data_IF_979383926560
#
_entry.id   IF_979383926560
#
_cell.length_a   1.000
_cell.length_b   1.000
_cell.length_c   1.000
_cell.angle_alpha   90.00
_cell.angle_beta   90.00
_cell.angle_gamma   90.00
#
_symmetry.space_group_name_H-M   'P 1'
#
loop_
_entity.id
_entity.type
_entity.pdbx_description
1 polymer ?
#
# COMPACT_ATOMS: atom_id res chain seq x y z
N UNK A 1 4.31 -25.26 3.56
CA UNK A 1 3.00 -25.59 3.85
C UNK A 1 2.01 -24.25 4.46
N UNK A 2 2.08 -23.56 4.93
CA UNK A 2 1.56 -22.20 5.71
C UNK A 2 1.05 -21.85 4.87
N UNK A 3 1.71 -20.76 4.30
CA UNK A 3 1.36 -20.05 2.64
C UNK A 3 0.51 -21.09 1.49
N UNK A 4 1.08 -22.17 1.17
CA UNK A 4 0.21 -22.98 0.16
C UNK A 4 -1.09 -23.27 0.75
N UNK A 5 -1.32 -24.04 2.30
CA UNK A 5 -2.88 -24.61 2.64
C UNK A 5 -3.31 -23.84 3.54
N UNK A 6 -3.21 -22.26 3.73
CA UNK A 6 -4.34 -21.75 4.26
C UNK A 6 -3.95 -20.43 4.07
N UNK A 7 -3.73 -19.71 2.52
CA UNK A 7 -3.47 -18.57 2.49
C UNK A 7 -3.00 -18.62 0.73
N UNK A 8 -3.48 -19.02 0.35
CA UNK A 8 -3.45 -19.53 -1.63
C UNK A 8 -3.92 -18.56 -1.80
N UNK A 9 -3.06 -17.77 -2.96
CA UNK A 9 -3.81 -16.42 -3.91
C UNK A 9 -4.60 -15.64 -3.45
N UNK A 10 -3.78 -15.12 -2.08
CA UNK A 10 -4.59 -13.92 -1.28
C UNK A 10 -5.73 -14.34 -0.44
N UNK A 11 -6.06 -15.80 -0.48
CA UNK A 11 -7.45 -15.78 0.53
C UNK A 11 -7.35 -16.41 1.77
N UNK A 12 -7.97 -15.87 2.44
CA UNK A 12 -8.13 -16.64 3.80
C UNK A 12 -9.58 -17.64 4.48
N UNK A 13 -8.42 -18.58 4.37
CA UNK A 13 -9.56 -19.93 4.41
C UNK A 13 -10.15 -19.73 6.45
N UNK A 14 -10.99 -20.53 6.32
CA UNK A 14 -11.37 -20.90 7.78
C UNK A 14 -10.67 -21.44 8.45
N UNK A 15 -9.61 -22.11 8.32
CA UNK A 15 -8.15 -22.81 9.04
C UNK A 15 -7.36 -21.81 9.41
N UNK A 16 -7.22 -20.73 8.61
CA UNK A 16 -6.12 -19.42 8.83
C UNK A 16 -6.21 -19.27 10.21
N UNK A 17 -7.47 -18.90 11.14
CA UNK A 17 -7.59 -18.60 12.16
C UNK A 17 -7.13 -19.11 12.91
N UNK A 18 -7.53 -21.00 13.12
CA UNK A 18 -7.23 -21.55 14.26
C UNK A 18 -5.99 -21.97 14.14
N UNK A 19 -5.07 -22.06 13.35
CA UNK A 19 -3.14 -22.03 12.74
C UNK A 19 -2.66 -20.92 13.64
N UNK A 20 -3.56 -19.62 13.34
CA UNK A 20 -2.89 -18.35 13.47
C UNK A 20 -2.31 -18.26 15.71
N UNK A 21 -3.78 -18.68 16.13
CA UNK A 21 -4.17 -19.15 17.28
C UNK A 21 -2.51 -20.09 17.93
N UNK A 22 -2.64 -21.11 17.37
CA UNK A 22 -1.73 -21.97 17.57
C UNK A 22 -0.33 -21.96 17.25
N UNK A 23 0.10 -20.73 15.66
CA UNK A 23 1.46 -20.26 16.21
C UNK A 23 1.44 -19.55 17.05
N UNK A 24 0.85 -18.62 17.16
CA UNK A 24 0.90 -17.37 18.32
C UNK A 24 1.36 -18.75 19.50
N UNK A 25 0.73 -19.16 19.82
CA UNK A 25 1.00 -20.25 21.58
C UNK A 25 2.28 -20.91 21.30
N UNK A 26 2.54 -21.34 20.26
CA UNK A 26 4.24 -22.19 19.94
C UNK A 26 4.78 -21.34 19.33
N UNK A 27 4.99 -19.92 19.39
CA UNK A 27 5.90 -19.41 18.37
C UNK A 27 7.65 -19.49 19.32
N UNK A 28 7.59 -19.43 20.71
CA UNK A 28 8.77 -18.74 21.47
C UNK A 28 9.63 -20.42 21.49
N UNK A 29 8.88 -21.46 21.38
CA UNK A 29 9.09 -22.74 21.79
C UNK A 29 9.46 -23.87 20.32
N UNK A 30 9.78 -22.46 18.96
CA UNK A 30 9.85 -23.49 17.22
C UNK A 30 11.61 -23.26 17.76
N UNK A 31 12.25 -23.61 17.01
CA UNK A 31 13.85 -23.57 16.24
C UNK A 31 13.61 -21.90 15.59
N UNK A 32 14.51 -21.97 15.51
CA UNK A 32 14.81 -20.41 14.71
C UNK A 32 14.31 -20.36 13.32
N UNK A 33 14.92 -21.72 12.44
CA UNK A 33 14.21 -21.30 11.45
C UNK A 33 12.99 -21.78 11.13
N UNK A 34 12.29 -22.47 11.87
CA UNK A 34 10.94 -22.47 11.92
C UNK A 34 10.15 -20.87 12.58
N UNK A 35 10.72 -20.52 13.59
CA UNK A 35 10.19 -19.28 13.94
C UNK A 35 9.81 -18.53 12.83
N UNK A 36 11.08 -17.84 12.33
CA UNK A 36 11.26 -17.21 10.97
C UNK A 36 9.71 -17.73 9.84
N UNK A 37 9.83 -18.70 9.65
CA UNK A 37 8.85 -19.11 8.54
C UNK A 37 7.36 -18.80 9.48
N UNK A 38 7.67 -18.91 10.53
CA UNK A 38 6.00 -18.74 10.95
C UNK A 38 5.69 -16.95 11.08
N UNK A 39 7.05 -16.68 11.22
CA UNK A 39 6.75 -15.16 11.47
C UNK A 39 6.70 -14.16 9.84
N UNK A 40 6.98 -14.92 9.32
CA UNK A 40 6.82 -14.56 7.66
C UNK A 40 5.37 -15.14 7.61
N UNK A 41 4.42 -16.11 7.81
CA UNK A 41 3.26 -16.20 7.84
C UNK A 41 2.14 -15.30 8.30
N UNK A 42 2.81 -14.90 9.69
CA UNK A 42 1.78 -14.14 10.15
C UNK A 42 1.85 -12.85 9.83
N UNK A 43 3.14 -11.95 9.44
CA UNK A 43 3.30 -11.17 8.75
C UNK A 43 1.79 -11.00 7.50
N UNK A 44 1.96 -12.20 6.45
CA UNK A 44 1.60 -12.38 5.23
C UNK A 44 -0.23 -12.36 5.78
N UNK A 45 -0.76 -13.08 6.68
CA UNK A 45 -1.96 -12.80 7.48
C UNK A 45 -2.55 -11.47 7.63
N UNK A 46 -1.30 -10.95 8.44
CA UNK A 46 -1.94 -9.58 8.91
C UNK A 46 -2.29 -8.46 7.88
N UNK A 47 -1.39 -8.57 6.49
CA UNK A 47 -1.35 -8.03 5.30
C UNK A 47 -2.75 -8.33 4.82
N UNK A 48 -2.75 -9.67 4.22
CA UNK A 48 -4.07 -9.60 3.43
C UNK A 48 -5.32 -9.30 4.79
N UNK A 49 -5.82 -9.41 5.85
CA UNK A 49 -6.66 -9.07 6.70
C UNK A 49 -6.87 -7.32 6.41
N UNK A 50 -5.46 -7.03 6.17
CA UNK A 50 -5.57 -5.10 6.13
C UNK A 50 -6.16 -4.77 4.69
N UNK A 51 -5.94 -5.48 3.62
CA UNK A 51 -5.93 -5.59 2.29
C UNK A 51 -7.40 -6.33 1.80
N UNK A 52 -8.08 -7.33 2.24
CA UNK A 52 -9.12 -7.84 2.14
C UNK A 52 -10.04 -7.91 3.52
N UNK A 53 -10.50 -6.41 3.77
CA UNK A 53 -11.35 -6.17 5.11
C UNK A 53 -12.84 -6.72 5.05
N UNK A 54 -13.21 -7.23 3.75
CA UNK A 54 -14.45 -8.10 3.41
C UNK A 54 -14.22 -9.63 3.19
N UNK A 55 -13.04 -9.86 3.31
CA UNK A 55 -12.71 -11.53 3.46
C UNK A 55 -13.47 -12.02 4.62
N UNK A 56 -14.21 -13.39 4.04
CA UNK A 56 -14.31 -14.36 5.14
C UNK A 56 -12.84 -14.34 6.53
N UNK A 57 -13.36 -14.34 7.26
CA UNK A 57 -13.14 -14.38 8.97
C UNK A 57 -11.94 -12.60 9.16
N UNK A 58 -12.13 -11.88 7.98
CA UNK A 58 -10.91 -10.42 8.31
C UNK A 58 -11.36 -10.14 9.71
N UNK A 59 -13.04 -9.96 10.18
CA UNK A 59 -12.88 -9.66 11.35
C UNK A 59 -12.75 -10.58 12.67
N UNK A 60 -12.60 -12.15 12.79
CA UNK A 60 -12.43 -12.88 13.39
C UNK A 60 -10.82 -12.19 13.40
N UNK A 61 -9.92 -12.27 12.52
CA UNK A 61 -8.46 -12.44 12.83
C UNK A 61 -7.68 -11.05 13.24
N UNK A 62 -8.55 -9.74 12.93
CA UNK A 62 -8.22 -8.83 13.45
C UNK A 62 -8.56 -8.47 15.22
N UNK A 63 -9.33 -9.57 15.58
CA UNK A 63 -9.40 -9.39 16.95
C UNK A 63 -8.30 -10.25 17.66
N UNK A 64 -7.46 -11.40 17.05
CA UNK A 64 -6.11 -11.24 17.48
C UNK A 64 -5.00 -10.47 17.57
N UNK A 65 -5.04 -9.47 17.00
CA UNK A 65 -4.14 -8.42 16.92
C UNK A 65 -3.30 -7.99 17.93
N UNK A 66 -3.89 -8.20 19.39
CA UNK A 66 -3.86 -8.10 20.39
C UNK A 66 -2.76 -9.24 20.74
N UNK A 67 -3.32 -10.45 21.01
CA UNK A 67 -2.36 -11.83 21.03
C UNK A 67 -1.12 -12.27 20.04
N UNK A 68 -1.16 -11.83 18.47
CA UNK A 68 -0.21 -11.60 17.97
C UNK A 68 0.82 -11.01 17.98
N UNK A 69 0.87 -9.45 18.10
CA UNK A 69 1.53 -8.54 18.97
C UNK A 69 2.21 -8.69 20.45
N UNK A 70 1.62 -8.93 21.11
CA UNK A 70 2.14 -9.67 22.21
C UNK A 70 3.25 -10.56 22.10
N UNK A 71 2.81 -11.55 21.46
CA UNK A 71 3.72 -12.93 20.88
C UNK A 71 4.87 -12.46 20.37
N UNK A 72 4.90 -11.32 19.45
CA UNK A 72 6.04 -10.87 18.45
C UNK A 72 7.11 -10.20 19.20
N UNK A 73 6.25 -9.43 20.59
CA UNK A 73 7.24 -8.99 21.37
C UNK A 73 7.66 -9.43 21.86
N UNK A 74 7.19 -10.90 22.62
CA UNK A 74 7.79 -11.61 23.88
C UNK A 74 8.51 -12.55 22.89
N UNK A 75 8.80 -12.89 21.47
CA UNK A 75 9.92 -13.61 21.41
C UNK A 75 11.34 -13.03 20.92
N UNK A 76 12.37 -13.78 20.72
CA UNK A 76 13.46 -12.99 20.83
C UNK A 76 13.95 -13.04 19.19
N UNK A 77 14.04 -11.42 18.86
CA UNK A 77 13.93 -10.96 17.82
C UNK A 77 14.63 -11.32 16.89
N UNK A 78 16.14 -12.37 17.33
CA UNK A 78 17.31 -13.21 16.39
C UNK A 78 16.85 -14.12 15.53
N UNK A 79 15.47 -14.53 16.04
CA UNK A 79 14.64 -16.09 15.83
C UNK A 79 13.25 -15.60 14.72
N UNK A 80 12.90 -13.91 14.65
CA UNK A 80 11.80 -13.91 13.68
C UNK A 80 12.93 -13.11 12.21
N UNK A 81 13.94 -13.51 12.37
CA UNK A 81 14.69 -12.79 11.43
C UNK A 81 14.39 -11.13 10.23
N UNK A 82 14.31 -11.45 9.26
CA UNK A 82 14.43 -10.37 8.38
C UNK A 82 12.44 -9.88 8.35
N UNK A 83 11.50 -10.90 8.83
CA UNK A 83 10.16 -11.22 8.79
C UNK A 83 9.83 -10.27 9.78
N UNK A 84 10.27 -10.05 10.64
CA UNK A 84 10.00 -9.76 12.68
C UNK A 84 9.16 -8.55 12.75
N UNK A 85 10.51 -7.13 11.70
CA UNK A 85 9.81 -6.03 11.66
C UNK A 85 8.95 -5.73 10.71
N UNK A 86 8.69 -6.23 10.09
CA UNK A 86 7.42 -6.64 8.80
C UNK A 86 6.17 -6.73 9.82
N UNK A 87 6.36 -7.87 10.39
CA UNK A 87 5.09 -8.83 10.96
C UNK A 87 4.75 -7.79 11.93
N UNK A 88 5.29 -7.17 13.20
CA UNK A 88 5.15 -6.08 13.51
C UNK A 88 4.07 -5.05 12.89
N UNK A 89 4.78 -4.47 12.03
CA UNK A 89 4.11 -3.39 11.26
C UNK A 89 2.87 -3.86 10.35
N UNK A 90 2.75 -5.25 9.59
CA UNK A 90 1.31 -5.71 9.38
C UNK A 90 0.59 -5.27 10.59
N UNK A 91 0.76 -5.86 11.76
CA UNK A 91 -0.61 -5.65 12.22
C UNK A 91 -0.40 -4.82 13.37
N UNK A 92 -0.04 -3.60 13.54
CA UNK A 92 0.21 -2.58 13.47
C UNK A 92 -1.03 -1.51 13.12
N UNK A 93 -1.63 -1.78 11.91
CA UNK A 93 -2.52 -1.20 11.57
C UNK A 93 -4.47 -1.07 12.16
N UNK A 94 -4.24 -2.28 13.49
CA UNK A 94 -5.06 -2.26 13.97
C UNK A 94 -5.44 -1.68 15.81
N UNK A 95 -4.10 -0.90 15.67
CA UNK A 95 -4.30 -0.57 16.88
C UNK A 95 -4.13 1.51 16.92
N UNK A 96 -4.59 2.12 17.48
CA UNK A 96 -4.53 3.71 17.85
C UNK A 96 -2.96 3.92 17.91
N UNK A 97 -2.08 5.03 17.85
CA UNK A 97 -1.00 5.11 17.74
C UNK A 97 -0.61 5.47 19.66
N UNK A 98 -1.65 5.91 20.51
CA UNK A 98 -1.78 6.15 21.72
C UNK A 98 -2.07 5.05 22.76
N UNK A 99 -1.99 4.01 22.18
CA UNK A 99 -2.17 2.45 22.93
C UNK A 99 -1.10 2.10 23.21
N UNK A 100 -1.16 2.09 24.30
CA UNK A 100 0.52 1.42 25.34
C UNK A 100 0.85 0.47 24.74
N UNK A 101 0.51 -0.76 24.02
CA UNK A 101 1.24 -1.85 22.80
C UNK A 101 1.57 -1.01 21.75
N UNK A 102 1.09 0.06 21.51
CA UNK A 102 1.76 0.93 20.32
C UNK A 102 3.66 1.21 20.98
N UNK A 103 3.31 2.25 22.20
CA UNK A 103 4.61 2.51 22.60
C UNK A 103 5.72 1.52 22.68
N UNK A 104 5.16 0.52 23.32
CA UNK A 104 6.13 -1.04 23.16
C UNK A 104 6.67 -1.63 21.86
N UNK A 105 5.89 -1.81 20.91
CA UNK A 105 6.02 -1.54 19.44
C UNK A 105 7.24 -0.49 18.65
N UNK A 106 7.04 0.39 19.09
CA UNK A 106 7.79 1.66 19.11
C UNK A 106 9.27 1.75 19.26
N UNK A 107 9.23 0.91 20.90
CA UNK A 107 10.52 0.85 21.35
C UNK A 107 11.04 -0.09 20.83
N UNK A 108 10.72 -1.29 20.39
CA UNK A 108 11.13 -2.52 20.15
C UNK A 108 11.58 -2.10 18.62
N UNK A 109 11.15 -1.88 18.20
CA UNK A 109 11.38 -1.17 16.48
C UNK A 109 12.48 -0.48 16.51
N UNK A 110 13.17 0.59 17.36
CA UNK A 110 14.08 1.39 17.59
C UNK A 110 15.30 0.47 17.61
N UNK A 111 14.96 -0.39 18.16
CA UNK A 111 16.60 -0.99 18.48
C UNK A 111 16.93 -2.38 17.23
N UNK A 112 15.80 -1.72 15.86
CA UNK A 112 16.51 -2.09 14.78
C UNK A 112 17.21 -1.82 13.35
N UNK A 113 18.35 -1.59 12.72
CA UNK A 113 18.72 -1.21 12.02
C UNK A 113 17.26 -0.33 10.72
N UNK A 114 18.04 0.72 10.19
CA UNK A 114 16.66 1.78 9.76
C UNK A 114 17.06 1.18 8.26
N UNK A 115 15.92 0.13 7.87
CA UNK A 115 15.36 0.17 6.37
C UNK A 115 13.78 0.04 5.84
N UNK A 116 13.28 -0.28 5.04
CA UNK A 116 12.15 0.26 4.11
C UNK A 116 11.23 -0.62 5.35
N UNK A 117 11.52 -1.51 5.92
CA UNK A 117 10.33 -2.46 6.76
C UNK A 117 10.65 -2.12 7.45
N UNK A 118 10.97 -1.95 8.32
CA UNK A 118 11.60 -1.15 9.54
C UNK A 118 10.73 0.59 9.64
N UNK A 119 10.85 1.36 9.01
CA UNK A 119 10.61 2.56 9.05
C UNK A 119 9.11 1.92 8.65
N UNK A 120 8.68 1.85 7.59
CA UNK A 120 7.48 1.27 7.37
C UNK A 120 6.16 1.05 8.42
N UNK A 121 7.19 0.17 9.54
CA UNK A 121 6.30 -0.90 10.66
C UNK A 121 6.23 0.57 11.45
N UNK A 122 7.63 0.97 11.62
CA UNK A 122 7.09 1.86 12.74
C UNK A 122 6.54 3.24 12.22
N UNK A 123 6.20 3.76 10.93
CA UNK A 123 5.24 4.56 10.34
C UNK A 123 3.93 4.48 10.73
N UNK A 124 3.19 3.29 10.79
CA UNK A 124 2.32 2.92 10.65
C UNK A 124 2.00 3.01 12.33
N UNK A 125 2.48 2.81 13.15
CA UNK A 125 2.84 2.55 14.54
C UNK A 125 2.71 4.54 15.12
N UNK A 126 2.53 5.01 14.13
CA UNK A 126 2.46 6.84 14.05
C UNK A 126 3.97 7.52 14.61
N UNK A 127 5.40 6.73 14.52
CA UNK A 127 6.63 6.93 14.43
C UNK A 127 6.92 8.06 13.55
N UNK A 128 7.37 8.85 14.25
CA UNK A 128 8.34 10.51 13.09
C UNK A 128 9.01 9.68 11.87
N UNK A 129 8.98 10.03 10.49
CA UNK A 129 9.57 9.76 9.41
C UNK A 129 10.20 10.23 9.04
N UNK A 130 9.96 11.79 8.96
CA UNK A 130 10.25 12.75 8.50
C UNK A 130 11.57 12.93 8.04
N UNK A 131 12.79 12.60 8.75
CA UNK A 131 14.07 12.79 8.69
C UNK A 131 14.32 11.89 7.78
N UNK A 132 13.68 10.89 6.93
CA UNK A 132 14.24 9.72 5.97
C UNK A 132 13.86 10.42 5.01
N UNK A 133 12.81 11.27 4.82
CA UNK A 133 12.02 11.81 3.07
C UNK A 133 13.45 11.86 2.13
N UNK A 134 14.42 12.35 2.44
CA UNK A 134 15.52 12.48 1.66
C UNK A 134 16.64 11.23 1.80
N UNK A 135 15.96 9.96 1.76
CA UNK A 135 16.98 8.84 2.09
C UNK A 135 17.53 8.87 0.71
N UNK A 136 18.86 8.23 0.67
CA UNK A 136 19.18 7.77 -0.91
C UNK A 136 18.75 6.57 -0.87
N UNK A 137 18.84 5.37 0.17
CA UNK A 137 17.56 4.66 0.43
C UNK A 137 16.18 4.31 -0.78
N UNK A 138 16.04 4.11 -1.58
CA UNK A 138 14.32 4.12 -2.29
C UNK A 138 13.54 3.54 -1.69
N UNK A 139 13.73 2.25 -0.92
CA UNK A 139 12.92 1.69 0.02
C UNK A 139 12.59 2.38 1.42
N UNK A 140 13.96 3.34 1.95
CA UNK A 140 13.72 3.85 3.39
C UNK A 140 12.68 5.27 2.72
N UNK A 141 13.24 5.87 1.70
CA UNK A 141 12.36 7.36 1.15
C UNK A 141 10.87 6.63 1.08
N UNK A 142 10.41 5.70 0.11
CA UNK A 142 8.95 5.43 -0.11
C UNK A 142 8.62 5.19 1.12
N UNK A 143 9.02 4.27 2.32
CA UNK A 143 8.35 4.03 3.36
C UNK A 143 7.96 5.19 3.82
N UNK A 144 9.19 6.38 4.46
CA UNK A 144 9.47 7.60 4.77
C UNK A 144 8.23 8.45 4.42
N UNK A 145 7.93 8.54 3.07
CA UNK A 145 6.50 9.58 2.16
C UNK A 145 5.50 8.87 2.67
N UNK A 146 5.52 7.55 2.71
CA UNK A 146 4.10 6.54 2.53
C UNK A 146 3.35 7.72 3.93
N UNK A 147 4.24 7.76 4.78
CA UNK A 147 3.31 7.79 6.45
C UNK A 147 4.07 8.93 7.14
N UNK A 148 4.76 9.86 6.21
CA UNK A 148 4.53 11.23 6.18
C UNK A 148 3.64 12.02 6.00
N UNK A 149 2.26 12.29 6.28
CA UNK A 149 1.42 13.76 5.50
C UNK A 149 1.46 15.06 5.32
N UNK A 150 2.65 15.23 5.61
CA UNK A 150 3.16 17.04 5.71
C UNK A 150 3.72 17.11 4.26
N UNK A 151 3.13 18.63 4.26
CA UNK A 151 3.92 18.85 2.63
C UNK A 151 5.24 18.64 1.83
N UNK A 152 6.03 18.24 2.72
CA UNK A 152 7.53 17.42 2.14
C UNK A 152 7.14 16.20 2.14
N UNK A 153 6.40 15.16 3.14
CA UNK A 153 6.28 13.93 2.62
C UNK A 153 5.16 13.96 1.59
N UNK A 154 4.55 14.25 1.31
CA UNK A 154 3.65 14.69 -0.16
C UNK A 154 4.49 14.65 -0.96
N UNK A 155 4.92 15.89 -1.14
CA UNK A 155 6.32 15.78 -2.37
C UNK A 155 7.22 14.99 -2.60
N UNK A 156 7.56 14.18 -1.48
CA UNK A 156 8.36 13.02 -1.85
C UNK A 156 7.44 11.79 -2.07
N UNK A 157 6.59 12.10 -1.99
CA UNK A 157 5.43 10.73 -2.06
C UNK A 157 5.23 10.38 -3.98
N UNK A 158 5.20 12.01 -4.48
CA UNK A 158 5.00 12.41 -5.62
C UNK A 158 6.51 12.46 -6.50
N UNK A 159 7.19 12.27 -5.83
CA UNK A 159 8.91 12.05 -6.65
C UNK A 159 9.31 10.81 -6.38
N UNK A 160 9.12 9.77 -5.47
CA UNK A 160 9.16 8.64 -5.27
C UNK A 160 8.47 7.53 -6.38
N UNK A 161 6.97 7.86 -6.46
CA UNK A 161 5.97 7.09 -7.90
C UNK A 161 6.71 7.34 -8.49
N UNK A 162 7.53 8.66 -9.13
CA UNK A 162 7.82 8.84 -10.68
C UNK A 162 9.22 8.08 -10.70
N UNK A 163 9.81 7.61 -9.94
CA UNK A 163 10.73 6.20 -10.60
C UNK A 163 10.07 4.68 -10.75
N UNK A 164 10.29 4.23 -11.59
CA UNK A 164 9.96 3.07 -12.11
C UNK A 164 10.44 2.08 -11.10
N UNK A 165 11.71 1.98 -10.64
CA UNK A 165 11.32 0.99 -9.10
C UNK A 165 11.29 1.12 -7.99
N UNK A 166 10.22 1.82 -7.75
CA UNK A 166 9.68 1.91 -6.40
C UNK A 166 8.48 0.70 -6.59
N UNK A 167 7.89 -0.26 -7.38
CA UNK A 167 7.39 -0.90 -7.28
C UNK A 167 7.76 -2.27 -6.89
N UNK A 168 8.93 -2.60 -7.44
CA UNK A 168 9.82 -3.68 -6.42
C UNK A 168 9.85 -3.60 -5.16
N UNK A 169 10.56 -2.33 -5.38
CA UNK A 169 11.08 -1.82 -3.75
C UNK A 169 10.09 -2.04 -2.84
N UNK A 170 8.99 -1.54 -3.02
CA UNK A 170 7.88 -1.42 -2.02
C UNK A 170 7.14 -2.56 -1.55
N UNK A 171 7.24 -3.87 -3.06
CA UNK A 171 6.87 -5.41 -2.99
C UNK A 171 7.79 -5.82 -1.53
N UNK A 172 9.48 -5.46 -1.84
CA UNK A 172 10.21 -5.84 -0.94
C UNK A 172 10.01 -5.33 0.78
N UNK A 173 9.28 -4.41 0.51
CA UNK A 173 9.37 -3.73 2.36
C UNK A 173 7.76 -3.93 2.68
N UNK A 174 6.92 -3.93 1.96
CA UNK A 174 5.53 -4.17 2.94
C UNK A 174 4.83 -5.43 2.73
N UNK A 175 5.07 -6.19 1.85
CA UNK A 175 4.82 -7.62 1.27
C UNK A 175 5.16 -8.28 -0.19
N UNK A 176 5.45 -9.87 -0.30
CA UNK A 176 5.03 -10.39 -1.62
C UNK A 176 3.69 -9.38 -2.00
N UNK A 177 2.34 -8.89 -1.37
CA UNK A 177 1.74 -9.12 -2.19
C UNK A 177 1.33 -7.13 -1.91
N UNK A 178 2.07 -6.52 -1.65
CA UNK A 178 2.11 -4.82 -1.51
C UNK A 178 1.91 -4.73 -2.78
N UNK A 179 1.26 -3.30 -3.13
CA UNK A 179 1.04 -3.28 -4.48
C UNK A 179 1.33 -2.07 -4.50
N UNK A 180 1.86 -1.39 -5.25
CA UNK A 180 1.93 0.11 -5.63
C UNK A 180 0.74 0.61 -5.90
N UNK A 181 -0.37 0.12 -6.12
CA UNK A 181 -1.82 0.64 -5.70
C UNK A 181 -2.29 1.35 -4.51
N UNK A 182 -1.44 0.94 -3.15
CA UNK A 182 -1.71 1.31 -1.68
C UNK A 182 -0.70 2.89 -1.34
N UNK A 183 0.51 2.80 -2.35
CA UNK A 183 0.96 4.35 -2.23
C UNK A 183 0.65 5.11 -3.12
N UNK A 184 0.05 5.10 -4.35
CA UNK A 184 -1.07 5.63 -5.35
C UNK A 184 -2.28 6.41 -4.73
N UNK A 185 -2.49 5.30 -3.54
CA UNK A 185 -4.13 5.70 -2.86
C UNK A 185 -3.77 6.67 -1.60
N UNK A 186 -2.76 6.29 -1.10
CA UNK A 186 -2.26 7.18 -0.09
C UNK A 186 -2.01 9.07 -0.19
N UNK A 187 -1.13 8.77 -1.73
CA UNK A 187 -0.86 10.22 -2.35
C UNK A 187 -2.29 10.66 -3.11
N UNK A 188 -3.55 10.23 -3.36
CA UNK A 188 -4.89 10.45 -4.08
C UNK A 188 -5.85 10.78 -2.81
N UNK A 189 -5.36 10.34 -1.42
CA UNK A 189 -5.90 10.88 -0.04
C UNK A 189 -5.73 12.11 0.57
N UNK A 190 -4.27 12.47 0.22
CA UNK A 190 -3.78 13.42 0.93
C UNK A 190 -4.58 14.79 0.32
N UNK A 191 -4.69 15.83 1.32
CA UNK A 191 -4.83 17.23 0.70
C UNK A 191 -4.12 17.93 -0.70
N UNK A 192 -4.05 17.69 -1.74
CA UNK A 192 -3.27 18.22 -2.98
C UNK A 192 -3.49 19.24 -3.43
N UNK A 193 -4.35 20.92 -3.10
CA UNK A 193 -4.40 21.58 -3.13
C UNK A 193 -3.43 22.52 -3.06
N UNK A 194 -2.81 22.45 -2.10
CA UNK A 194 -1.62 23.68 -1.89
C UNK A 194 -0.21 23.18 -1.77
N UNK A 195 0.05 21.78 -2.51
CA UNK A 195 1.20 21.83 -3.41
C UNK A 195 1.75 22.67 -4.32
N UNK A 196 3.42 23.04 -3.86
CA UNK A 196 3.82 23.80 -4.58
C UNK A 196 3.62 23.58 -6.51
N UNK A 197 4.50 24.29 -7.10
CA UNK A 197 4.18 24.25 -8.25
C UNK A 197 5.17 22.87 -9.43
N UNK A 198 6.17 23.05 -8.25
CA UNK A 198 7.46 21.83 -9.48
C UNK A 198 6.96 20.71 -9.49
N UNK A 199 6.03 19.92 -7.95
CA UNK A 199 5.54 18.98 -7.31
C UNK A 199 4.11 18.89 -8.17
N UNK A 200 3.45 20.14 -8.36
CA UNK A 200 2.11 20.17 -9.45
C UNK A 200 2.54 19.29 -10.69
N UNK A 201 3.74 20.03 -11.19
CA UNK A 201 4.36 19.71 -12.49
C UNK A 201 4.45 18.06 -12.63
N UNK A 202 4.92 17.56 -11.46
CA UNK A 202 5.13 16.06 -11.26
C UNK A 202 3.89 15.11 -11.43
N UNK A 203 2.90 15.88 -11.10
CA UNK A 203 1.97 15.34 -10.40
C UNK A 203 1.11 15.12 -11.58
N UNK A 204 0.79 16.03 -12.39
CA UNK A 204 0.07 16.09 -13.87
C UNK A 204 0.53 15.27 -15.24
N UNK A 205 2.07 14.82 -14.73
CA UNK A 205 2.25 13.74 -15.88
C UNK A 205 2.19 12.35 -14.66
N UNK A 206 1.74 12.29 -13.69
CA UNK A 206 2.21 11.01 -12.78
C UNK A 206 1.14 9.89 -13.41
N UNK A 207 -0.60 10.36 -13.64
CA UNK A 207 -1.36 9.37 -14.07
C UNK A 207 -0.99 8.56 -15.41
N UNK A 208 -0.17 9.43 -16.24
CA UNK A 208 -0.04 8.21 -17.42
C UNK A 208 1.32 7.98 -17.61
N UNK A 209 2.44 7.93 -16.75
CA UNK A 209 3.43 7.58 -15.71
C UNK A 209 2.99 5.92 -15.40
N UNK A 210 2.41 6.44 -14.14
CA UNK A 210 2.04 5.11 -13.48
C UNK A 210 1.50 3.99 -14.60
N UNK A 211 0.34 4.38 -15.74
CA UNK A 211 -0.09 3.59 -16.48
C UNK A 211 0.30 2.97 -17.64
N UNK A 212 1.64 3.65 -17.63
CA UNK A 212 2.81 2.93 -18.50
C UNK A 212 3.89 2.16 -17.98
N UNK A 213 3.76 2.07 -16.83
CA UNK A 213 5.11 1.33 -16.07
C UNK A 213 4.25 0.00 -15.20
N UNK A 214 3.37 0.66 -14.10
CA UNK A 214 2.58 -0.17 -12.98
C UNK A 214 1.36 -0.83 -14.05
N UNK A 215 1.19 -1.85 -14.68
CA UNK A 215 -0.29 -2.77 -15.07
C UNK A 215 -1.38 -2.24 -14.12
N UNK A 216 -1.38 -1.55 -13.26
CA UNK A 216 -3.09 -1.16 -12.29
C UNK A 216 -2.78 0.38 -11.65
N UNK A 217 -2.21 0.83 -10.92
CA UNK A 217 -2.77 1.71 -10.30
C UNK A 217 -2.98 3.19 -11.23
N UNK A 218 -3.99 2.65 -11.85
CA UNK A 218 -4.43 3.91 -12.85
C UNK A 218 -5.75 4.71 -12.13
N UNK A 219 -6.62 3.63 -11.63
CA UNK A 219 -7.85 4.37 -11.48
C UNK A 219 -7.92 5.41 -9.97
N UNK A 220 -7.30 4.90 -9.36
CA UNK A 220 -7.45 6.35 -7.98
C UNK A 220 -6.92 7.16 -8.54
N UNK A 221 -6.30 8.12 -9.33
CA UNK A 221 -6.08 9.01 -10.27
C UNK A 221 -7.61 9.94 -10.86
N UNK A 222 -8.00 8.73 -11.28
CA UNK A 222 -9.85 9.61 -11.57
C UNK A 222 -10.03 10.43 -10.47
N UNK A 223 -9.90 10.06 -9.66
CA UNK A 223 -10.44 11.28 -7.87
C UNK A 223 -9.70 12.49 -8.38
N UNK A 224 -8.77 12.67 -9.32
CA UNK A 224 -7.95 13.96 -9.29
C UNK A 224 -8.49 14.87 -10.50
N UNK A 225 -8.94 14.15 -11.71
CA UNK A 225 -9.46 14.69 -12.48
C UNK A 225 -10.16 15.95 -12.24
N UNK A 226 -10.49 17.03 -13.70
CA UNK A 226 -11.53 17.71 -13.15
C UNK A 226 -12.65 17.63 -14.14
N UNK A 227 -13.47 16.86 -13.98
CA UNK A 227 -14.65 16.01 -15.03
C UNK A 227 -15.54 15.11 -14.20
N UNK A 228 -16.40 14.67 -14.28
CA UNK A 228 -17.26 13.40 -13.67
C UNK A 228 -17.25 13.95 -12.05
N UNK A 229 -16.75 12.66 -11.04
CA UNK A 229 -16.82 12.99 -9.65
C UNK A 229 -15.57 13.25 -8.91
N UNK A 230 -14.64 13.99 -9.79
CA UNK A 230 -13.55 13.92 -9.64
C UNK A 230 -12.91 15.46 -8.45
N UNK A 231 -11.87 15.63 -8.40
CA UNK A 231 -11.37 16.80 -6.96
C UNK A 231 -11.06 18.00 -7.84
N UNK A 232 -10.87 17.52 -9.45
CA UNK A 232 -9.94 19.07 -10.21
C UNK A 232 -8.69 18.96 -9.56
N UNK A 233 -8.30 18.94 -9.21
CA UNK A 233 -6.88 18.65 -8.93
C UNK A 233 -5.17 18.93 -9.96
N UNK A 234 -6.08 18.05 -11.25
CA UNK A 234 -5.55 17.95 -12.49
C UNK A 234 -5.75 18.91 -13.16
N UNK A 235 -4.99 20.06 -14.13
CA UNK A 235 -5.97 20.66 -14.92
C UNK A 235 -6.00 20.37 -16.22
N UNK A 236 -6.92 20.69 -16.88
CA UNK A 236 -7.83 20.01 -18.21
C UNK A 236 -6.57 19.15 -19.51
N UNK A 237 -5.38 19.75 -19.27
CA UNK A 237 -4.41 19.43 -19.91
C UNK A 237 -3.88 18.14 -19.85
N UNK A 238 -3.78 18.30 -18.34
CA UNK A 238 -3.20 16.83 -17.69
C UNK A 238 -4.32 15.73 -17.83
N UNK A 239 -5.66 15.93 -17.46
CA UNK A 239 -6.60 15.78 -17.47
C UNK A 239 -7.26 14.94 -18.74
N UNK A 240 -7.16 16.01 -19.83
CA UNK A 240 -7.08 15.01 -21.12
C UNK A 240 -5.94 14.28 -21.93
N UNK A 241 -4.63 14.35 -21.24
CA UNK A 241 -3.46 13.56 -21.48
C UNK A 241 -3.75 12.08 -21.09
N UNK A 242 -4.34 12.46 -19.75
CA UNK A 242 -4.49 11.04 -18.24
C UNK A 242 -5.78 10.06 -19.07
N UNK A 243 -6.78 10.67 -19.29
CA UNK A 243 -7.67 10.11 -20.57
C UNK A 243 -7.95 9.17 -21.56
N UNK A 244 -7.08 10.38 -22.21
CA UNK A 244 -6.23 9.71 -23.85
C UNK A 244 -5.68 8.77 -24.01
N UNK A 245 -4.63 8.41 -22.66
CA UNK A 245 -3.88 7.18 -22.41
C UNK A 245 -4.74 6.11 -21.93
N UNK A 246 -5.80 6.17 -21.04
CA UNK A 246 -6.64 5.07 -20.35
C UNK A 246 -7.65 4.74 -21.85
N UNK A 247 -7.58 6.12 -22.79
CA UNK A 247 -8.54 5.28 -24.12
C UNK A 247 -7.93 4.28 -25.16
N UNK A 248 -6.52 5.23 -25.13
CA UNK A 248 -5.46 4.13 -26.12
C UNK A 248 -5.16 2.74 -26.10
N UNK A 249 -5.15 2.62 -24.64
CA UNK A 249 -4.61 1.28 -24.25
C UNK A 249 -5.34 0.25 -24.19
N UNK A 250 -4.80 -0.82 -24.93
CA UNK A 250 -5.12 -1.62 -25.73
C UNK A 250 -5.74 -2.80 -24.35
N UNK A 251 -4.65 -2.73 -23.64
CA UNK A 251 -4.66 -3.69 -22.62
C UNK A 251 -5.91 -3.51 -21.54
N UNK A 252 -6.47 -1.94 -21.27
CA UNK A 252 -7.54 -1.97 -20.27
C UNK A 252 -8.99 -2.11 -21.07
N UNK A 253 -8.77 -2.17 -22.40
CA UNK A 253 -9.99 -2.90 -23.02
C UNK A 253 -10.22 -4.23 -23.59
N UNK A 254 -9.44 -5.37 -23.47
CA UNK A 254 -9.52 -6.63 -23.51
C UNK A 254 -10.75 -7.28 -22.76
N UNK A 255 -11.24 -7.89 -24.27
CA UNK A 255 -12.49 -8.63 -23.27
C UNK A 255 -13.49 -7.63 -22.65
N UNK A 256 -13.99 -6.46 -23.09
CA UNK A 256 -14.85 -5.79 -22.10
C UNK A 256 -14.03 -5.69 -20.83
N UNK A 257 -12.99 -5.63 -20.28
CA UNK A 257 -12.48 -5.40 -19.22
C UNK A 257 -13.60 -4.75 -17.93
N UNK A 258 -14.34 -5.57 -17.29
CA UNK A 258 -15.52 -5.05 -16.58
C UNK A 258 -14.65 -4.25 -15.38
N UNK A 259 -13.24 -4.08 -15.06
CA UNK A 259 -12.85 -3.57 -13.80
C UNK A 259 -12.97 -1.90 -14.68
N UNK A 260 -12.02 -1.57 -15.61
CA UNK A 260 -12.15 -0.47 -16.46
C UNK A 260 -13.24 0.35 -16.70
N UNK A 261 -14.41 -0.62 -17.01
CA UNK A 261 -16.23 0.06 -17.19
C UNK A 261 -16.73 0.16 -15.67
N UNK A 262 -16.05 -0.46 -14.58
CA UNK A 262 -16.87 0.22 -13.67
C UNK A 262 -16.22 1.20 -12.66
N UNK A 263 -14.69 1.39 -12.53
CA UNK A 263 -14.14 2.44 -12.66
C UNK A 263 -14.46 3.73 -13.01
N UNK A 264 -14.57 3.14 -14.36
CA UNK A 264 -15.13 4.88 -15.29
C UNK A 264 -16.31 5.16 -14.50
N UNK A 265 -17.65 4.21 -14.81
CA UNK A 265 -18.61 4.57 -14.27
C UNK A 265 -18.64 5.35 -12.73
N UNK A 266 -17.79 4.43 -12.00
CA UNK A 266 -17.67 5.18 -10.81
C UNK A 266 -17.35 6.52 -10.56
N UNK A 267 -16.73 7.13 -11.72
CA UNK A 267 -16.12 8.46 -12.05
C UNK A 267 -16.67 9.07 -12.42
N UNK A 268 -18.18 8.30 -12.84
CA UNK A 268 -19.28 9.51 -13.80
C UNK A 268 -18.68 9.58 -15.21
N UNK A 269 -17.24 8.60 -15.63
CA UNK A 269 -17.30 9.12 -17.00
C UNK A 269 -17.69 8.04 -18.09
N UNK A 270 -17.79 8.36 -19.10
CA UNK A 270 -18.22 6.86 -20.22
C UNK A 270 -17.58 6.12 -19.84
N UNK A 271 -18.13 4.64 -20.34
CA UNK A 271 -18.24 3.58 -20.13
C UNK A 271 -17.46 2.77 -21.27
N UNK A 272 -17.86 3.37 -22.44
CA UNK A 272 -17.20 2.43 -23.36
C UNK A 272 -16.04 3.59 -23.85
N UNK A 273 -14.98 2.32 -24.99
CA UNK A 273 -13.66 3.25 -25.13
C UNK A 273 -14.38 4.35 -26.44
N UNK A 274 -15.28 4.02 -27.29
CA UNK A 274 -15.32 5.17 -28.36
C UNK A 274 -16.19 6.51 -27.82
N UNK A 275 -16.63 6.43 -26.39
CA UNK A 275 -17.29 7.41 -26.06
C UNK A 275 -16.48 8.54 -25.19
N UNK A 276 -15.25 7.71 -24.33
CA UNK A 276 -14.36 7.89 -23.71
C UNK A 276 -13.42 8.91 -24.99
N UNK A 277 -13.13 8.14 -26.18
CA UNK A 277 -12.38 8.92 -27.11
C UNK A 277 -13.47 10.41 -27.57
N UNK A 278 -14.16 10.02 -27.69
CA UNK A 278 -15.62 11.49 -28.71
C UNK A 278 -15.05 12.83 -27.07
N UNK A 279 -15.11 11.83 -25.86
CA UNK A 279 -14.59 12.97 -25.03
C UNK A 279 -13.31 13.69 -25.05
N UNK A 280 -12.78 13.00 -24.77
CA UNK A 280 -11.24 13.47 -25.06
C UNK A 280 -10.90 14.14 -26.14
N UNK A 281 -11.94 13.89 -27.30
CA UNK A 281 -11.48 14.84 -28.52
C UNK A 281 -12.35 16.28 -28.43
N UNK A 282 -13.46 16.06 -27.43
CA UNK A 282 -13.77 17.33 -27.31
C UNK A 282 -13.57 18.37 -26.37
N UNK A 283 -12.44 18.14 -25.08
CA UNK A 283 -11.60 18.46 -24.71
C UNK A 283 -10.61 19.26 -24.64
N UNK A 284 -9.64 18.84 -26.40
CA UNK A 284 -8.75 19.47 -27.06
C UNK A 284 -9.16 20.46 -27.83
N UNK A 285 -10.56 20.56 -28.22
CA UNK A 285 -10.78 21.13 -29.10
C UNK A 285 -11.67 22.84 -28.29
#
# INVERSE_FOLDING_TARGET
>A
FLFGALTHQGTLYSATLPVLRFCVRVLDQLSADATEQVVAWIQFVGSLTRTSPEAPYAAELRAEAISVVEALLALDAKKGGEYYTRALGAWAWYFDAEDELAYRVRARLREYPVDGGTLAALGAWGGDTSAYLTSDDLGVRTAAAFHDRSEAGTAALIEVLSDPKTEDVWEQIIEPDGRIDDVVEELVARDLSGIAEAERARLESLPVFCLSIYYQPWEPFLQLINIGNGNGVLNTEATTRFLGAVADDDSLWYDANQFTIDALKKAGLPSSREELRKLVKSMRD
#
